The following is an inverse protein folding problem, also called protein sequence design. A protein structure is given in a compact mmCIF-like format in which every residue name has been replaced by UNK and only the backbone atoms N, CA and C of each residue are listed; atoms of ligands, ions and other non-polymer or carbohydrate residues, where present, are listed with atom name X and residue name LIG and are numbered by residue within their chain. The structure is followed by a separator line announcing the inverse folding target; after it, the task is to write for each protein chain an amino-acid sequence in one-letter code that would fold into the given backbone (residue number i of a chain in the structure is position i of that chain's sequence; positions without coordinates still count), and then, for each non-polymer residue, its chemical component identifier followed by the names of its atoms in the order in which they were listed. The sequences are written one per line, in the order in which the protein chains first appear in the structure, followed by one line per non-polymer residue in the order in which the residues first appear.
data_IF_772853808307
#
_entry.id   IF_772853808307
#
_cell.length_a   1.000
_cell.length_b   1.000
_cell.length_c   1.000
_cell.angle_alpha   90.00
_cell.angle_beta   90.00
_cell.angle_gamma   90.00
#
_symmetry.space_group_name_H-M   'P 1'
#
loop_
_entity.id
_entity.type
_entity.pdbx_description
1 polymer ?
#
# COMPACT_ATOMS: atom_id res chain seq x y z
N UNK A 1 -14.52 -4.33 -3.23
CA UNK A 1 -13.43 -4.30 -2.69
C UNK A 1 -12.26 -4.46 -3.34
N UNK A 2 -11.33 -3.52 -3.11
CA UNK A 2 -9.96 -3.71 -3.65
C UNK A 2 -9.10 -4.16 -2.91
N UNK A 3 -7.85 -5.40 -3.29
CA UNK A 3 -6.56 -5.33 -2.35
C UNK A 3 -6.15 -4.66 -2.80
N UNK A 4 -4.15 -4.67 -2.51
CA UNK A 4 -3.17 -3.64 -3.03
C UNK A 4 -3.64 -3.64 -4.74
N UNK A 5 -3.27 -2.76 -5.49
CA UNK A 5 -3.35 -2.45 -6.59
C UNK A 5 -2.72 -1.60 -6.76
N UNK A 6 -1.76 -1.74 -7.93
CA UNK A 6 -0.46 -1.37 -8.69
C UNK A 6 -0.69 -0.15 -9.12
N UNK A 7 -0.75 1.38 -8.29
CA UNK A 7 -1.51 2.41 -8.81
C UNK A 7 -0.25 3.46 -8.43
N UNK A 8 -0.58 5.00 -8.87
CA UNK A 8 0.65 5.80 -8.35
C UNK A 8 -0.34 6.53 -7.39
N UNK A 9 -1.39 5.95 -6.38
CA UNK A 9 -1.89 6.45 -5.58
C UNK A 9 -1.17 7.10 -4.47
N UNK A 10 -0.45 6.30 -4.46
CA UNK A 10 1.15 7.07 -2.77
C UNK A 10 1.62 8.56 -3.51
N UNK A 11 1.96 8.51 -5.00
CA UNK A 11 2.62 9.70 -5.78
C UNK A 11 1.53 10.70 -5.53
N UNK A 12 0.50 10.11 -6.33
CA UNK A 12 -0.64 11.25 -6.53
C UNK A 12 -1.07 11.79 -5.11
N UNK A 13 -1.33 11.29 -4.35
CA UNK A 13 -1.77 11.62 -3.03
C UNK A 13 -0.67 12.86 -1.96
N UNK A 14 0.26 12.77 -2.59
CA UNK A 14 1.39 13.81 -1.93
C UNK A 14 1.49 14.81 -3.01
N UNK A 15 1.26 14.81 -4.48
CA UNK A 15 1.06 15.52 -5.13
C UNK A 15 -0.14 16.67 -4.70
N UNK A 16 -1.24 15.70 -4.26
CA UNK A 16 -2.46 16.84 -4.05
C UNK A 16 -1.74 17.38 -2.90
N UNK A 17 -1.39 16.78 -1.80
CA UNK A 17 -1.79 17.42 -0.47
C UNK A 17 -0.12 17.98 -0.10
N UNK A 18 0.82 18.41 -1.23
CA UNK A 18 2.06 18.93 -1.07
C UNK A 18 2.60 19.76 -2.28
N UNK A 19 1.79 19.15 -3.13
CA UNK A 19 1.95 19.90 -4.73
C UNK A 19 3.48 19.68 -5.53
N UNK A 20 4.17 18.52 -4.51
CA UNK A 20 5.56 18.29 -5.13
C UNK A 20 5.91 16.78 -5.17
N UNK A 21 6.59 16.55 -6.34
CA UNK A 21 7.33 15.02 -6.39
C UNK A 21 8.48 14.54 -5.25
N UNK A 22 8.53 13.32 -5.15
CA UNK A 22 9.67 13.02 -4.23
C UNK A 22 11.13 13.72 -4.19
N UNK A 23 11.21 13.75 -5.41
CA UNK A 23 12.44 14.41 -5.77
C UNK A 23 12.59 16.34 -5.02
N UNK A 24 11.49 16.48 -5.44
CA UNK A 24 11.48 17.75 -5.00
C UNK A 24 10.84 18.51 -3.71
N UNK A 25 10.92 16.83 -2.69
CA UNK A 25 10.64 17.40 -1.03
C UNK A 25 11.16 18.69 -0.30
N UNK A 26 10.06 19.35 0.39
CA UNK A 26 10.85 20.75 1.36
C UNK A 26 11.09 19.67 2.52
N UNK A 27 12.06 20.84 3.18
CA UNK A 27 12.62 20.42 4.11
C UNK A 27 11.97 20.03 5.96
N UNK A 28 10.46 20.30 5.79
CA UNK A 28 9.20 19.53 6.50
C UNK A 28 8.61 18.36 5.92
N UNK A 29 8.52 18.09 4.73
CA UNK A 29 8.32 16.62 3.95
C UNK A 29 9.60 15.74 4.57
N UNK A 30 10.80 16.58 4.09
CA UNK A 30 12.17 15.40 4.43
C UNK A 30 12.13 14.92 6.09
N UNK A 31 11.68 16.32 6.79
CA UNK A 31 11.19 15.62 8.50
C UNK A 31 10.33 14.72 8.43
N UNK A 32 9.01 15.03 7.78
CA UNK A 32 7.85 13.95 8.47
C UNK A 32 8.35 12.45 7.61
N UNK A 33 8.83 12.73 6.54
CA UNK A 33 9.81 11.09 6.07
C UNK A 33 10.43 10.76 6.51
N UNK A 34 11.70 11.06 7.51
CA UNK A 34 12.35 10.37 8.62
C UNK A 34 11.82 10.30 9.77
N UNK A 35 10.91 10.69 10.17
CA UNK A 35 10.20 10.72 11.57
C UNK A 35 9.56 9.12 11.00
N UNK A 36 8.64 9.12 10.17
CA UNK A 36 8.03 7.95 9.31
C UNK A 36 8.96 6.85 9.31
N UNK A 37 10.35 6.92 8.75
CA UNK A 37 11.14 5.50 8.76
C UNK A 37 11.43 5.51 10.55
N UNK A 38 11.88 6.17 11.24
CA UNK A 38 12.34 5.77 12.81
C UNK A 38 11.19 5.40 13.63
N UNK A 39 9.88 5.63 12.81
CA UNK A 39 8.48 5.13 14.02
C UNK A 39 8.15 3.23 13.36
N UNK A 40 9.03 3.21 11.82
CA UNK A 40 8.63 1.85 11.47
C UNK A 40 10.33 1.43 12.05
N UNK A 41 10.92 1.56 12.55
CA UNK A 41 12.13 0.97 13.42
C UNK A 41 13.21 0.99 12.46
N UNK A 42 13.38 1.65 11.06
CA UNK A 42 14.35 2.05 10.63
C UNK A 42 15.44 3.24 10.89
N UNK A 43 16.51 3.25 11.52
CA UNK A 43 17.28 3.79 11.49
C UNK A 43 17.38 4.97 9.88
N UNK A 44 17.39 6.60 10.22
CA UNK A 44 17.17 7.32 9.52
C UNK A 44 18.33 8.41 9.99
N UNK A 45 18.99 8.50 11.26
CA UNK A 45 19.71 9.05 11.95
C UNK A 45 20.74 10.11 10.71
N UNK A 46 21.38 9.00 10.15
CA UNK A 46 22.94 8.89 9.31
C UNK A 46 22.47 9.15 7.68
N UNK A 47 21.37 9.32 7.44
CA UNK A 47 20.52 9.35 6.02
C UNK A 47 20.63 10.87 5.74
N UNK A 48 21.13 10.92 4.26
CA UNK A 48 21.33 12.19 3.60
C UNK A 48 19.53 12.95 3.40
N UNK A 49 19.96 13.98 3.01
CA UNK A 49 18.08 14.28 2.21
C UNK A 49 17.97 13.65 0.97
N UNK A 50 18.92 13.52 0.05
CA UNK A 50 18.81 12.68 -0.98
C UNK A 50 18.89 11.10 -0.80
N UNK A 51 19.40 10.45 0.21
CA UNK A 51 19.01 9.19 0.45
C UNK A 51 17.13 8.81 1.33
N UNK A 52 16.33 9.92 1.77
CA UNK A 52 15.65 9.95 1.85
C UNK A 52 14.29 9.82 1.12
N UNK A 53 15.10 11.10 -0.27
CA UNK A 53 14.14 11.37 -1.09
C UNK A 53 13.98 10.01 -2.38
N UNK A 54 15.56 9.37 -2.14
CA UNK A 54 15.47 8.14 -2.99
C UNK A 54 14.78 6.72 -2.66
N UNK A 55 14.64 6.79 -1.54
CA UNK A 55 13.58 5.97 -0.07
C UNK A 55 12.38 5.85 -0.82
N UNK A 56 11.83 7.38 -0.71
CA UNK A 56 10.34 7.41 -0.80
C UNK A 56 10.04 7.40 -2.18
N UNK A 57 11.00 7.77 -3.05
CA UNK A 57 10.54 7.31 -4.75
C UNK A 57 11.12 5.97 -4.81
N UNK A 58 11.49 5.36 -4.26
CA UNK A 58 11.41 3.94 -4.34
C UNK A 58 10.44 2.74 -3.78
N UNK A 59 9.87 3.56 -2.87
CA UNK A 59 8.90 2.86 -2.45
C UNK A 59 7.50 3.18 -2.63
N UNK A 60 7.65 3.94 -3.55
CA UNK A 60 6.11 4.48 -4.76
C UNK A 60 6.51 3.64 -5.90
N UNK A 61 7.88 3.30 -6.17
CA UNK A 61 7.59 2.67 -7.70
C UNK A 61 7.47 1.23 -7.27
N UNK A 62 7.81 0.72 -5.89
CA UNK A 62 7.87 -0.95 -5.65
C UNK A 62 6.27 -0.51 -5.26
N UNK A 63 5.65 0.25 -4.59
CA UNK A 63 4.03 -0.10 -4.88
C UNK A 63 2.96 -0.09 -5.95
N UNK A 64 3.61 0.23 -6.99
CA UNK A 64 3.12 -0.01 -7.87
C UNK A 64 3.36 -0.86 -8.91
N UNK A 65 4.86 -1.20 -8.51
CA UNK A 65 5.32 -2.32 -10.00
C UNK A 65 5.19 -3.47 -9.00
N UNK A 66 5.55 -3.98 -7.43
CA UNK A 66 5.14 -4.70 -7.07
C UNK A 66 3.98 -5.50 -6.22
N UNK A 67 2.89 -4.85 -6.91
CA UNK A 67 1.46 -5.13 -6.88
C UNK A 67 0.82 -6.26 -7.00
N UNK A 68 0.15 -7.05 -6.25
CA UNK A 68 -0.19 -8.64 -6.81
C UNK A 68 -1.69 -8.46 -8.42
N UNK A 69 -1.99 -7.27 -8.44
CA UNK A 69 -2.84 -6.65 -8.93
C UNK A 69 -2.53 -5.69 -10.02
N UNK A 70 -2.18 -5.72 -11.01
CA UNK A 70 -2.16 -4.16 -11.77
C UNK A 70 -3.63 -3.33 -11.85
N UNK A 71 -3.68 -2.40 -12.30
CA UNK A 71 -4.42 -1.36 -12.74
C UNK A 71 -5.15 -2.14 -13.67
N UNK A 72 -4.58 -2.08 -14.53
CA UNK A 72 -5.02 -2.81 -15.73
C UNK A 72 -6.24 -4.23 -15.36
N UNK A 73 -5.46 -5.40 -14.84
CA UNK A 73 -6.73 -6.40 -14.37
C UNK A 73 -7.53 -5.97 -13.42
N UNK A 74 -7.32 -5.31 -12.45
CA UNK A 74 -8.09 -4.73 -11.48
C UNK A 74 -9.03 -3.77 -12.09
N UNK A 75 -9.45 -3.29 -13.31
CA UNK A 75 -10.48 -2.69 -14.14
C UNK A 75 -11.68 -3.64 -14.96
N UNK A 76 -10.41 -4.86 -15.22
CA UNK A 76 -10.87 -5.88 -16.21
C UNK A 76 -12.24 -6.78 -15.20
N UNK A 77 -11.42 -7.10 -14.14
CA UNK A 77 -12.05 -7.73 -13.04
C UNK A 77 -13.34 -7.03 -12.85
N UNK A 78 -13.26 -5.13 -12.26
CA UNK A 78 -14.49 -4.42 -12.10
C UNK A 78 -15.56 -4.94 -13.00
N UNK A 79 -14.87 -4.24 -14.36
CA UNK A 79 -15.91 -4.21 -15.15
C UNK A 79 -16.70 -5.21 -15.89
N UNK A 80 -16.40 -6.69 -15.67
CA UNK A 80 -16.48 -7.84 -15.82
C UNK A 80 -17.99 -8.40 -14.77
N UNK A 81 -16.91 -8.06 -13.46
CA UNK A 81 -17.89 -7.95 -12.10
C UNK A 81 -19.72 -7.61 -12.09
N UNK A 82 -19.49 -6.19 -12.75
CA UNK A 82 -20.53 -5.37 -13.39
C UNK A 82 -21.29 -5.58 -14.25
N UNK A 83 -20.37 -6.07 -15.19
CA UNK A 83 -21.77 -6.82 -16.73
C UNK A 83 -22.24 -8.08 -16.30
N UNK A 84 -21.43 -8.97 -15.37
CA UNK A 84 -22.25 -10.40 -14.68
C UNK A 84 -23.11 -10.02 -13.52
N UNK A 85 -23.61 -8.26 -13.19
CA UNK A 85 -24.32 -8.14 -11.90
C UNK A 85 -23.75 -8.75 -10.60
N UNK A 86 -22.93 -9.10 -10.46
CA UNK A 86 -22.12 -9.23 -9.00
C UNK A 86 -22.14 -7.97 -7.74
N UNK A 87 -23.09 -8.60 -6.71
CA UNK A 87 -23.30 -7.34 -5.70
C UNK A 87 -22.31 -7.13 -5.09
N UNK A 88 -21.24 -7.91 -5.30
CA UNK A 88 -19.64 -8.01 -4.75
C UNK A 88 -18.76 -8.70 -5.78
N UNK A 89 -17.84 -7.36 -5.73
CA UNK A 89 -16.47 -7.90 -6.55
C UNK A 89 -15.53 -7.77 -5.39
N UNK A 90 -14.40 -8.83 -5.68
CA UNK A 90 -13.26 -8.76 -4.78
C UNK A 90 -12.02 -8.37 -5.90
N UNK A 91 -11.43 -7.55 -5.58
CA UNK A 91 -10.16 -6.99 -6.96
C UNK A 91 -9.06 -7.26 -6.25
N UNK A 92 -8.10 -8.42 -6.90
CA UNK A 92 -6.69 -8.90 -6.06
C UNK A 92 -7.22 -10.15 -5.37
N UNK A 93 -6.27 -11.00 -5.44
CA UNK A 93 -5.64 -12.39 -4.50
C UNK A 93 -5.87 -11.99 -2.96
N UNK A 94 -5.37 -10.89 -2.80
CA UNK A 94 -5.28 -10.22 -1.39
C UNK A 94 -6.62 -9.70 -1.00
N UNK A 95 -7.79 -9.50 -1.36
CA UNK A 95 -9.05 -8.93 -1.67
C UNK A 95 -9.68 -9.99 -0.90
N UNK A 96 -9.67 -11.36 -1.52
CA UNK A 96 -10.23 -12.22 -1.97
C UNK A 96 -9.73 -13.31 -0.08
N UNK A 97 -8.86 -13.42 -0.21
CA UNK A 97 -7.97 -13.53 1.29
C UNK A 97 -8.59 -13.05 2.33
N UNK A 98 -8.26 -11.81 2.83
CA UNK A 98 -9.02 -10.92 3.64
C UNK A 98 -10.28 -11.16 3.93
N UNK A 99 -11.04 -11.16 2.81
CA UNK A 99 -12.88 -11.50 2.70
C UNK A 99 -12.86 -13.20 3.63
N UNK A 100 -12.24 -14.12 3.18
CA UNK A 100 -12.06 -15.43 3.83
C UNK A 100 -12.19 -15.36 5.35
N UNK A 101 -10.54 -14.77 5.39
CA UNK A 101 -10.41 -15.00 6.58
C UNK A 101 -11.56 -13.97 7.74
N UNK A 102 -11.83 -12.87 7.30
CA UNK A 102 -12.46 -11.85 8.18
C UNK A 102 -14.43 -13.20 8.07
N UNK A 103 -14.45 -13.54 7.01
CA UNK A 103 -15.74 -14.39 7.08
C UNK A 103 -15.83 -15.56 8.31
N UNK A 104 -14.37 -16.36 8.42
CA UNK A 104 -14.37 -17.61 9.61
C UNK A 104 -14.35 -16.82 10.98
N UNK A 105 -14.04 -15.60 10.79
CA UNK A 105 -13.59 -15.27 12.47
C UNK A 105 -13.31 -13.66 12.41
N UNK A 106 -15.30 -13.11 12.40
CA UNK A 106 -15.38 -11.20 11.85
C UNK A 106 -14.92 -10.82 13.40
N UNK A 107 -14.88 -11.53 15.02
CA UNK A 107 -14.93 -10.53 15.59
C UNK A 107 -13.16 -10.36 16.06
N UNK A 108 -12.34 -11.21 15.29
CA UNK A 108 -10.98 -11.06 15.52
C UNK A 108 -9.91 -10.04 14.37
N UNK A 109 -11.30 -9.62 13.20
CA UNK A 109 -10.67 -8.53 12.56
C UNK A 109 -9.82 -7.30 12.50
N UNK A 110 -10.41 -7.37 13.74
CA UNK A 110 -9.35 -5.63 14.74
C UNK A 110 -8.13 -5.96 15.34
N UNK A 111 -7.62 -7.95 15.36
CA UNK A 111 -6.76 -7.78 16.37
C UNK A 111 -5.44 -7.67 15.50
N UNK A 112 -4.61 -7.04 16.37
CA UNK A 112 -3.08 -7.01 15.25
C UNK A 112 -2.64 -8.27 14.93
N UNK A 113 -2.72 -9.66 15.50
CA UNK A 113 -2.03 -10.74 15.22
C UNK A 113 -3.06 -11.32 13.99
N UNK A 114 -4.47 -10.54 13.61
CA UNK A 114 -5.33 -11.38 12.40
C UNK A 114 -4.55 -10.14 11.53
N UNK A 115 -3.80 -9.13 11.13
CA UNK A 115 -3.25 -8.72 10.53
C UNK A 115 -2.30 -8.88 9.88
N UNK A 116 -1.09 -9.37 11.27
CA UNK A 116 0.32 -10.26 11.15
C UNK A 116 0.05 -11.62 10.34
N UNK A 117 -0.92 -12.31 10.60
CA UNK A 117 -1.79 -13.53 9.87
C UNK A 117 -1.64 -13.32 8.56
N UNK A 118 -2.58 -12.60 8.20
CA UNK A 118 -3.19 -12.03 6.78
C UNK A 118 -1.95 -11.84 6.09
N UNK A 119 -1.31 -10.63 6.30
CA UNK A 119 0.02 -10.02 5.86
C UNK A 119 1.26 -11.53 5.40
N UNK A 120 0.84 -12.39 6.51
CA UNK A 120 2.19 -13.76 5.81
C UNK A 120 1.44 -14.29 4.75
N UNK A 121 0.62 -15.13 5.08
CA UNK A 121 -0.49 -15.32 3.73
C UNK A 121 -0.38 -14.81 2.25
N UNK A 122 -0.35 -13.32 2.60
CA UNK A 122 -0.45 -13.17 0.93
C UNK A 122 0.73 -12.51 0.53
N UNK A 123 1.28 -12.39 1.68
CA UNK A 123 3.04 -12.06 1.54
C UNK A 123 3.80 -10.85 1.44
N UNK A 124 3.02 -10.33 1.96
CA UNK A 124 3.22 -8.48 2.33
C UNK A 124 4.01 -8.68 3.32
N UNK A 125 5.07 -7.98 3.09
CA UNK A 125 6.16 -7.64 3.94
C UNK A 125 5.82 -6.31 4.84
N UNK A 126 5.12 -6.56 6.42
CA UNK A 126 5.10 -5.78 7.32
C UNK A 126 6.27 -4.77 7.45
N UNK A 127 6.64 -3.66 8.12
CA UNK A 127 7.53 -2.97 7.99
C UNK A 127 8.07 -3.33 9.30
N UNK A 128 9.04 -4.02 9.43
CA UNK A 128 9.49 -4.38 10.38
C UNK A 128 10.45 -3.56 11.24
#
# INVERSE_FOLDING_TARGET
MPGHIGTSIPLNTRKVQSGHQADAMDATQLAQARARFVSMGRDASDMSDDDIRQRVAERERRFREEAPTSAAEAATIILNGVKADQWRILVGPDAHKIDELVRQSPERAYDVDFFEQFAREVGWRLPT
#
